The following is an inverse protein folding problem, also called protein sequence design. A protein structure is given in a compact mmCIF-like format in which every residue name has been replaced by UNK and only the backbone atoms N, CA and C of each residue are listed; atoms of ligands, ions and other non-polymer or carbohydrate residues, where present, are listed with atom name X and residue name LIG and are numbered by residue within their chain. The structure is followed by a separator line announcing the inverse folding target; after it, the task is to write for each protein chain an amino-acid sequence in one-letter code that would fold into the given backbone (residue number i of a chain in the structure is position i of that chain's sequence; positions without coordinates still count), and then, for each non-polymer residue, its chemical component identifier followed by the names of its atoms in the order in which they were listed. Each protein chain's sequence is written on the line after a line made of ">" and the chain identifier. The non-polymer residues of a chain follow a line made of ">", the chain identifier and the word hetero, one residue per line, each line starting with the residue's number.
data_IF_555737692751
#
_entry.id   IF_555737692751
#
_cell.length_a   1.000
_cell.length_b   1.000
_cell.length_c   1.000
_cell.angle_alpha   90.00
_cell.angle_beta   90.00
_cell.angle_gamma   90.00
#
_symmetry.space_group_name_H-M   'P 1'
#
loop_
_entity.id
_entity.type
_entity.pdbx_description
1 polymer ?
#
# COMPACT_ATOMS: atom_id res chain seq x y z
N UNK A 1 38.57 -12.93 -17.24
CA UNK A 1 37.89 -12.18 -16.47
C UNK A 1 37.24 -11.39 -16.67
N UNK A 2 35.57 -11.63 -16.92
CA UNK A 2 34.66 -10.50 -17.48
C UNK A 2 33.63 -11.85 -17.69
N UNK A 3 32.42 -10.54 -16.77
CA UNK A 3 31.32 -11.47 -16.59
C UNK A 3 30.79 -11.37 -15.10
N UNK A 4 30.29 -10.53 -14.66
CA UNK A 4 29.14 -10.07 -13.74
C UNK A 4 28.54 -8.85 -13.62
N UNK A 5 27.92 -8.43 -14.68
CA UNK A 5 27.31 -6.70 -14.49
C UNK A 5 26.26 -6.93 -15.00
N UNK A 6 25.26 -7.92 -15.09
CA UNK A 6 23.61 -7.60 -16.01
C UNK A 6 22.83 -8.87 -14.99
N UNK A 7 22.55 -8.61 -13.66
CA UNK A 7 21.25 -9.15 -13.29
C UNK A 7 20.75 -8.70 -12.00
N UNK A 8 20.42 -7.43 -12.18
CA UNK A 8 20.01 -6.76 -10.34
C UNK A 8 18.58 -5.73 -10.40
N UNK A 9 18.05 -5.27 -11.70
CA UNK A 9 17.32 -4.68 -11.68
C UNK A 9 15.73 -4.85 -11.99
N UNK A 10 15.69 -6.61 -11.88
CA UNK A 10 14.54 -6.77 -12.29
C UNK A 10 13.39 -7.92 -11.36
N UNK A 11 13.96 -7.45 -9.34
CA UNK A 11 14.05 -8.33 -8.78
C UNK A 11 12.79 -7.25 -7.84
N UNK A 12 12.51 -6.22 -8.03
CA UNK A 12 11.99 -5.13 -6.93
C UNK A 12 10.36 -4.91 -7.22
N UNK A 13 10.04 -5.58 -8.26
CA UNK A 13 8.59 -5.55 -8.78
C UNK A 13 7.44 -6.75 -8.56
N UNK A 14 7.93 -7.29 -7.83
CA UNK A 14 7.18 -9.09 -7.28
C UNK A 14 7.60 -9.56 -5.93
N UNK A 15 7.40 -8.67 -4.81
CA UNK A 15 7.96 -9.14 -3.10
C UNK A 15 6.55 -8.66 -2.86
N UNK A 16 5.18 -9.67 -2.69
CA UNK A 16 4.85 -9.26 -1.35
C UNK A 16 5.84 -10.24 -0.07
N UNK A 17 6.50 -9.19 0.27
CA UNK A 17 7.19 -9.68 1.63
C UNK A 17 8.42 -9.05 2.15
N UNK A 18 9.28 -8.01 1.51
CA UNK A 18 10.32 -7.69 1.61
C UNK A 18 10.11 -6.82 2.69
N UNK A 19 9.74 -7.20 3.78
CA UNK A 19 10.53 -6.74 5.42
C UNK A 19 11.77 -7.36 5.08
N UNK A 20 12.91 -6.45 5.36
CA UNK A 20 14.01 -6.47 5.94
C UNK A 20 14.31 -7.74 7.01
N UNK A 21 14.65 -9.05 6.29
CA UNK A 21 14.79 -10.37 7.92
C UNK A 21 16.05 -9.93 8.32
N UNK A 22 16.65 -8.80 8.04
CA UNK A 22 18.20 -8.78 8.80
C UNK A 22 19.01 -8.23 9.35
N UNK A 23 17.38 -7.21 10.40
CA UNK A 23 17.95 -6.78 11.69
C UNK A 23 16.31 -6.94 12.67
N UNK A 24 16.29 -8.07 13.24
CA UNK A 24 15.49 -8.79 14.13
C UNK A 24 16.35 -8.35 15.74
N UNK A 25 16.05 -7.52 16.76
CA UNK A 25 16.02 -7.66 17.96
C UNK A 25 15.46 -9.72 18.18
N UNK A 26 16.74 -10.22 18.80
CA UNK A 26 16.81 -11.84 19.23
C UNK A 26 15.09 -12.12 20.31
N UNK A 27 14.13 -10.77 20.41
CA UNK A 27 13.62 -11.11 21.85
C UNK A 27 12.53 -11.05 21.68
N UNK A 28 12.00 -10.93 20.19
CA UNK A 28 10.33 -9.93 20.11
C UNK A 28 9.73 -11.14 20.25
N UNK A 29 8.57 -11.65 21.10
CA UNK A 29 7.57 -12.54 20.98
C UNK A 29 6.62 -12.44 19.68
N UNK A 30 6.83 -13.96 19.21
CA UNK A 30 6.10 -14.05 17.50
C UNK A 30 5.39 -15.22 17.88
N UNK A 31 4.20 -15.43 17.56
CA UNK A 31 3.40 -16.34 17.68
C UNK A 31 2.31 -16.57 15.71
N UNK A 32 2.91 -17.65 15.20
CA UNK A 32 2.43 -17.92 13.95
C UNK A 32 1.29 -18.81 13.55
N UNK A 33 0.02 -19.04 15.09
CA UNK A 33 -0.81 -20.42 14.53
C UNK A 33 -1.89 -20.10 15.81
N UNK A 34 -3.01 -20.28 15.99
CA UNK A 34 -3.77 -20.57 16.70
C UNK A 34 -3.60 -21.58 17.92
N UNK A 35 -2.82 -22.73 17.49
CA UNK A 35 -3.05 -23.76 18.33
C UNK A 35 -1.37 -23.34 19.29
N UNK A 36 -0.26 -22.41 18.98
CA UNK A 36 0.59 -21.97 20.09
C UNK A 36 -0.18 -20.66 20.35
N UNK A 37 -0.89 -19.81 19.80
CA UNK A 37 -1.19 -18.68 20.20
C UNK A 37 -2.52 -19.03 22.16
N UNK A 38 -3.17 -20.49 21.97
CA UNK A 38 -3.49 -21.19 23.31
C UNK A 38 -2.69 -21.63 24.08
N UNK A 39 -0.92 -21.91 24.34
CA UNK A 39 -0.61 -22.22 24.40
C UNK A 39 0.95 -21.40 25.28
N UNK A 40 0.23 -19.72 25.17
CA UNK A 40 1.52 -18.81 24.82
C UNK A 40 1.01 -17.68 26.07
N UNK A 41 1.41 -17.08 26.83
CA UNK A 41 1.00 -15.88 27.39
C UNK A 41 0.51 -15.08 26.29
N UNK A 42 -0.38 -14.39 26.02
CA UNK A 42 -1.05 -13.80 25.82
C UNK A 42 -0.78 -11.84 26.18
N UNK A 43 -0.39 -11.57 26.72
CA UNK A 43 0.09 -10.40 27.36
C UNK A 43 1.29 -9.79 26.46
N UNK A 44 2.37 -11.02 26.63
CA UNK A 44 3.42 -10.70 26.07
C UNK A 44 3.42 -10.14 24.32
N UNK A 45 2.65 -11.01 23.89
CA UNK A 45 2.61 -11.17 22.23
C UNK A 45 2.87 -9.61 21.61
N UNK A 46 4.35 -9.56 20.78
CA UNK A 46 4.53 -8.48 20.12
C UNK A 46 3.73 -8.46 18.81
N UNK A 47 3.93 -9.97 18.38
CA UNK A 47 3.57 -10.12 16.72
C UNK A 47 2.80 -11.37 17.02
N UNK A 48 1.53 -11.09 15.71
CA UNK A 48 0.91 -12.13 16.03
C UNK A 48 0.20 -12.17 14.58
N UNK A 49 0.70 -13.49 13.44
CA UNK A 49 0.62 -13.73 12.34
C UNK A 49 -0.37 -14.96 12.35
N UNK A 50 -1.67 -14.64 12.03
CA UNK A 50 -2.33 -15.97 12.24
C UNK A 50 -2.90 -16.56 10.08
N UNK A 51 -2.17 -16.04 9.34
CA UNK A 51 -2.53 -16.05 7.74
C UNK A 51 -2.34 -17.30 7.43
N UNK A 52 -3.91 -17.50 6.75
CA UNK A 52 -4.30 -18.77 6.68
C UNK A 52 -4.60 -20.27 7.42
N UNK A 53 -5.16 -18.98 8.75
CA UNK A 53 -5.78 -20.45 9.66
C UNK A 53 -6.56 -21.49 8.88
N UNK A 54 -6.47 -22.52 10.01
CA UNK A 54 -7.48 -23.64 9.12
C UNK A 54 -8.95 -23.14 9.64
N UNK A 55 -9.40 -22.77 10.46
CA UNK A 55 -10.57 -22.13 10.91
C UNK A 55 -10.24 -20.29 11.07
N UNK A 56 -11.66 -19.65 10.75
CA UNK A 56 -12.01 -18.32 11.13
C UNK A 56 -11.52 -17.99 12.17
N UNK A 57 -10.98 -17.01 12.45
CA UNK A 57 -10.38 -16.00 13.56
C UNK A 57 -11.62 -15.49 14.54
N UNK A 58 -11.84 -15.47 15.59
CA UNK A 58 -12.77 -14.52 15.92
C UNK A 58 -12.13 -13.43 17.26
N UNK A 59 -13.46 -13.15 18.01
CA UNK A 59 -13.08 -11.69 19.10
C UNK A 59 -12.36 -13.02 20.06
N UNK A 60 -12.93 -14.16 19.91
CA UNK A 60 -12.54 -14.94 21.43
C UNK A 60 -10.83 -15.39 21.20
N UNK A 61 -10.76 -15.36 19.68
CA UNK A 61 -9.37 -15.94 19.56
C UNK A 61 -8.49 -14.64 20.09
N UNK A 62 -8.63 -13.14 19.74
CA UNK A 62 -7.98 -12.18 20.19
C UNK A 62 -8.10 -11.63 21.74
N UNK A 63 -9.05 -12.51 22.69
CA UNK A 63 -8.75 -12.18 23.97
C UNK A 63 -8.10 -12.15 24.41
N UNK A 64 -7.55 -11.37 25.63
CA UNK A 64 -6.26 -11.90 26.67
C UNK A 64 -5.38 -10.97 26.19
N UNK A 65 -5.15 -10.59 24.73
CA UNK A 65 -3.76 -9.96 23.80
C UNK A 65 -3.81 -8.52 24.83
N UNK A 66 -2.67 -7.86 24.94
CA UNK A 66 -2.49 -6.87 25.33
C UNK A 66 -2.53 -5.95 24.39
N UNK A 67 -3.18 -4.60 24.89
CA UNK A 67 -3.45 -3.87 23.79
C UNK A 67 -2.65 -2.63 23.68
N UNK A 68 -1.31 -2.86 24.29
CA UNK A 68 -0.14 -1.97 24.53
C UNK A 68 0.59 -2.65 23.81
N UNK A 69 1.15 -3.99 23.49
CA UNK A 69 2.20 -4.86 23.37
C UNK A 69 2.19 -5.12 21.72
N UNK A 70 0.63 -5.77 21.75
CA UNK A 70 0.57 -6.27 19.66
C UNK A 70 0.80 -5.34 18.92
N UNK A 71 1.91 -5.22 18.27
CA UNK A 71 2.54 -4.51 17.18
C UNK A 71 1.98 -4.48 15.82
N UNK A 72 1.88 -6.14 15.97
CA UNK A 72 1.73 -6.45 14.65
C UNK A 72 0.69 -7.33 14.41
N UNK A 73 -0.42 -7.52 13.46
CA UNK A 73 -1.42 -8.53 13.48
C UNK A 73 -1.50 -8.59 11.86
N UNK A 74 -1.51 -10.25 11.69
CA UNK A 74 -2.08 -10.72 10.50
C UNK A 74 -3.10 -11.59 10.65
N UNK A 75 -4.13 -11.14 9.68
CA UNK A 75 -5.48 -11.78 9.67
C UNK A 75 -5.63 -11.83 7.88
N UNK A 76 -4.63 -11.93 7.53
CA UNK A 76 -4.77 -12.31 5.67
C UNK A 76 -5.20 -13.76 5.68
N UNK A 77 -5.78 -14.17 4.28
CA UNK A 77 -6.32 -15.29 4.03
C UNK A 77 -7.30 -16.33 4.66
N UNK A 78 -8.10 -15.26 5.69
CA UNK A 78 -9.15 -15.89 6.21
C UNK A 78 -10.27 -16.40 5.77
N UNK A 79 -11.09 -15.61 4.73
CA UNK A 79 -11.69 -15.23 3.99
C UNK A 79 -12.85 -14.41 4.74
N UNK A 80 -12.66 -13.30 5.44
CA UNK A 80 -13.30 -12.28 6.55
C UNK A 80 -14.00 -11.64 5.75
N UNK A 81 -15.43 -11.66 5.89
CA UNK A 81 -16.44 -10.38 5.28
C UNK A 81 -16.04 -9.07 6.63
N UNK A 82 -16.14 -9.51 7.79
CA UNK A 82 -15.92 -8.28 8.67
C UNK A 82 -14.73 -8.62 9.46
N UNK A 83 -14.21 -8.16 9.66
CA UNK A 83 -12.91 -8.03 10.77
C UNK A 83 -13.32 -8.35 12.49
N UNK A 84 -12.50 -8.83 12.97
CA UNK A 84 -13.29 -9.17 14.49
C UNK A 84 -12.78 -7.83 15.34
N UNK A 85 -13.86 -7.57 16.14
CA UNK A 85 -14.41 -6.51 17.08
C UNK A 85 -13.20 -5.81 17.84
N UNK A 86 -12.43 -7.17 18.48
CA UNK A 86 -11.51 -7.17 19.58
C UNK A 86 -10.27 -5.95 18.75
N UNK A 87 -9.67 -6.37 17.37
CA UNK A 87 -8.88 -5.79 17.19
C UNK A 87 -8.81 -4.35 17.39
N UNK A 88 -10.09 -3.31 16.88
CA UNK A 88 -10.28 -1.97 16.89
C UNK A 88 -9.93 -1.61 18.63
N UNK A 89 -9.62 -2.58 19.73
CA UNK A 89 -9.30 -2.35 20.71
C UNK A 89 -7.70 -2.20 21.17
N UNK A 90 -6.64 -2.78 20.04
CA UNK A 90 -5.17 -3.07 20.39
C UNK A 90 -4.57 -1.57 19.98
N UNK A 91 -4.57 -0.98 20.97
CA UNK A 91 -4.16 0.56 20.28
C UNK A 91 -2.40 0.56 19.89
N UNK A 92 -1.60 -0.19 21.05
CA UNK A 92 -0.47 -0.81 20.01
C UNK A 92 -0.18 -0.94 18.87
N UNK A 93 -1.23 -1.45 17.98
CA UNK A 93 -0.93 -1.94 16.83
C UNK A 93 -0.23 -0.80 15.78
N UNK A 94 0.75 -1.37 15.43
CA UNK A 94 1.68 -0.13 14.35
C UNK A 94 1.50 -0.43 13.03
N UNK A 95 1.08 -2.03 12.66
CA UNK A 95 0.64 -2.98 11.62
C UNK A 95 -0.20 -4.14 11.28
N UNK A 96 -1.06 -3.26 10.47
CA UNK A 96 -2.45 -4.35 9.93
C UNK A 96 -2.49 -5.08 8.89
N UNK A 97 -2.46 -6.54 8.56
CA UNK A 97 -2.72 -7.36 7.59
C UNK A 97 -4.17 -7.64 6.81
N UNK A 98 -4.85 -7.37 6.44
CA UNK A 98 -5.90 -7.69 5.62
C UNK A 98 -5.91 -8.67 4.59
N UNK A 99 -4.63 -8.88 3.81
CA UNK A 99 -4.70 -9.49 2.71
C UNK A 99 -5.59 -10.37 2.26
N UNK A 100 -6.16 -10.82 1.12
CA UNK A 100 -7.00 -11.88 0.36
C UNK A 100 -8.17 -12.15 1.28
N UNK A 101 -8.98 -11.29 1.43
CA UNK A 101 -9.85 -11.31 2.70
C UNK A 101 -11.20 -11.05 1.65
N UNK A 102 -12.41 -10.89 1.93
CA UNK A 102 -13.71 -11.04 1.68
C UNK A 102 -14.44 -9.61 1.61
N UNK A 103 -13.49 -8.15 2.31
CA UNK A 103 -13.76 -7.10 2.95
C UNK A 103 -14.60 -6.30 1.57
N UNK A 104 -15.59 -6.20 2.11
CA UNK A 104 -16.36 -5.17 0.99
C UNK A 104 -16.14 -3.85 1.27
N UNK A 105 -15.99 -3.53 2.09
CA UNK A 105 -15.30 -1.77 2.15
C UNK A 105 -14.53 -1.86 3.53
N UNK A 106 -13.51 -0.71 3.64
CA UNK A 106 -12.41 -0.44 4.61
C UNK A 106 -13.35 -0.38 5.81
N UNK A 107 -12.86 -0.84 7.32
CA UNK A 107 -14.03 -1.09 8.10
C UNK A 107 -13.73 0.74 9.10
N UNK A 108 -14.57 1.16 9.10
CA UNK A 108 -15.38 2.45 9.54
C UNK A 108 -13.88 2.59 10.78
N UNK A 109 -13.85 1.50 11.62
CA UNK A 109 -13.34 1.39 12.81
C UNK A 109 -11.46 1.67 13.11
N UNK A 110 -10.98 2.09 11.93
CA UNK A 110 -9.69 1.71 11.94
C UNK A 110 -9.15 3.14 12.18
N UNK A 111 -9.42 4.21 12.68
CA UNK A 111 -9.21 5.36 13.42
C UNK A 111 -8.79 5.38 14.79
N UNK A 112 -9.56 3.83 15.16
CA UNK A 112 -9.48 3.59 16.58
C UNK A 112 -8.44 3.22 16.81
N UNK A 113 -7.53 2.57 15.74
CA UNK A 113 -5.42 2.69 16.09
C UNK A 113 -4.62 3.47 15.94
N UNK A 114 -4.56 3.94 16.98
CA UNK A 114 -3.82 5.68 17.14
C UNK A 114 -2.25 5.43 16.92
N UNK A 115 -2.11 4.45 16.97
CA UNK A 115 -0.42 4.00 16.52
C UNK A 115 -0.19 3.47 15.18
N UNK A 116 -1.46 3.07 14.49
CA UNK A 116 -1.36 2.35 12.83
C UNK A 116 -0.67 3.49 11.92
N UNK A 117 0.83 3.05 11.50
CA UNK A 117 1.46 3.12 10.42
C UNK A 117 0.94 2.50 9.28
N UNK A 118 0.88 1.42 9.06
CA UNK A 118 0.74 0.59 7.67
C UNK A 118 -0.30 -0.73 7.84
N UNK A 119 -1.68 -0.33 6.58
CA UNK A 119 -2.49 -0.89 6.28
C UNK A 119 -2.41 -1.59 5.58
N UNK A 120 -2.39 -2.77 5.29
CA UNK A 120 -2.81 -3.84 3.80
C UNK A 120 -3.82 -4.28 3.49
N UNK A 121 -4.46 -4.10 2.57
CA UNK A 121 -5.76 -4.64 2.37
C UNK A 121 -5.67 -5.53 0.85
N UNK A 122 -4.82 -5.41 0.51
CA UNK A 122 -4.98 -5.94 -1.20
C UNK A 122 -5.64 -7.27 -1.29
N UNK A 123 -6.28 -7.60 -2.81
CA UNK A 123 -6.99 -8.92 -2.85
C UNK A 123 -8.37 -8.96 -2.37
N UNK A 124 -8.78 -7.46 -1.70
CA UNK A 124 -10.35 -7.63 -1.07
C UNK A 124 -11.50 -7.49 -2.29
N UNK A 125 -12.90 -6.69 -1.55
CA UNK A 125 -13.64 -6.20 -2.61
C UNK A 125 -14.43 -5.76 -2.53
N UNK A 126 -13.37 -4.27 -2.14
CA UNK A 126 -13.46 -2.90 -1.63
C UNK A 126 -13.79 -1.99 -2.54
N UNK A 127 -14.85 -1.23 -2.80
CA UNK A 127 -15.82 -0.36 -3.78
C UNK A 127 -15.38 1.48 -3.29
N UNK A 128 -15.14 1.24 -2.01
CA UNK A 128 -14.69 2.88 -1.76
C UNK A 128 -14.46 3.02 -0.58
N UNK A 129 -13.52 3.99 -0.19
CA UNK A 129 -12.97 4.37 0.97
C UNK A 129 -13.59 5.35 1.78
N UNK A 130 -13.91 4.49 2.82
CA UNK A 130 -14.83 5.93 3.94
C UNK A 130 -14.38 7.17 4.03
N UNK A 131 -14.76 8.10 4.39
CA UNK A 131 -14.74 9.37 5.20
C UNK A 131 -14.07 8.89 6.73
N UNK A 132 -14.64 7.84 7.11
CA UNK A 132 -13.74 8.03 8.69
C UNK A 132 -11.99 7.48 8.73
N UNK A 133 -11.80 7.11 7.21
CA UNK A 133 -10.04 6.77 7.30
C UNK A 133 -9.35 8.12 7.55
N UNK A 134 -9.59 9.50 7.18
CA UNK A 134 -9.23 10.56 7.42
C UNK A 134 -8.86 10.86 8.87
N UNK A 135 -9.33 9.91 9.81
CA UNK A 135 -8.86 10.03 11.00
C UNK A 135 -7.42 9.26 11.74
N UNK A 136 -7.47 8.19 10.61
CA UNK A 136 -6.10 7.50 10.69
C UNK A 136 -4.57 8.12 10.14
N UNK A 137 -4.27 9.47 10.81
CA UNK A 137 -3.19 10.38 10.70
C UNK A 137 -2.00 10.04 10.48
N UNK A 138 -2.01 9.20 11.20
CA UNK A 138 -0.47 8.17 11.22
C UNK A 138 -0.05 7.57 10.43
N UNK A 139 -1.23 7.31 9.20
CA UNK A 139 -0.82 6.15 8.28
C UNK A 139 0.36 6.44 7.13
N UNK A 140 1.30 5.77 6.87
CA UNK A 140 2.73 5.99 6.17
C UNK A 140 2.40 4.96 4.63
N UNK A 141 1.94 4.06 5.18
CA UNK A 141 2.13 2.97 4.02
C UNK A 141 0.18 2.74 3.94
N UNK A 142 -0.29 2.71 2.63
CA UNK A 142 -2.04 2.25 2.15
C UNK A 142 -1.68 1.21 1.39
N UNK A 143 -2.06 0.47 1.59
CA UNK A 143 -2.12 -0.72 0.64
C UNK A 143 -3.56 -1.49 -0.13
N UNK A 144 -3.84 -1.20 -1.26
CA UNK A 144 -5.57 -1.55 -1.48
C UNK A 144 -5.45 -2.11 -2.81
N UNK A 145 -4.16 -2.69 -3.63
CA UNK A 145 -4.41 -3.31 -4.95
C UNK A 145 -5.66 -4.24 -4.74
N UNK A 146 -5.52 -4.93 -6.14
CA UNK A 146 -6.58 -5.80 -6.13
C UNK A 146 -8.25 -5.56 -5.49
N UNK A 147 -8.23 -4.84 -5.66
CA UNK A 147 -9.93 -3.87 -5.36
C UNK A 147 -10.93 -3.78 -6.29
N UNK A 148 -12.22 -3.28 -5.83
CA UNK A 148 -12.73 -2.49 -6.84
C UNK A 148 -13.40 -1.51 -6.60
N UNK A 149 -11.87 -0.62 -6.47
CA UNK A 149 -12.17 1.21 -6.08
C UNK A 149 -12.22 1.85 -7.60
N UNK A 150 -13.22 3.11 -7.58
CA UNK A 150 -13.43 4.16 -8.37
C UNK A 150 -12.92 5.51 -8.46
N UNK A 151 -12.97 5.42 -7.28
CA UNK A 151 -12.50 6.97 -6.57
C UNK A 151 -12.32 7.01 -5.22
N UNK A 152 -11.72 7.96 -4.52
CA UNK A 152 -11.29 8.56 -3.55
C UNK A 152 -11.55 9.46 -3.09
N UNK A 153 -12.34 9.71 -1.22
CA UNK A 153 -12.46 11.17 -1.64
C UNK A 153 -11.88 11.71 -0.87
N UNK A 154 -11.99 13.20 -1.51
CA UNK A 154 -11.34 14.09 -0.80
C UNK A 154 -10.67 14.18 0.85
N UNK A 155 -11.66 13.69 1.94
CA UNK A 155 -11.31 13.63 3.19
C UNK A 155 -10.30 13.16 3.25
N UNK A 156 -9.99 12.30 2.60
CA UNK A 156 -8.24 11.49 2.65
C UNK A 156 -7.00 12.50 2.32
N UNK A 157 -7.09 13.72 1.56
CA UNK A 157 -6.66 14.76 2.46
C UNK A 157 -5.95 14.94 3.26
N UNK A 158 -6.17 14.87 4.58
CA UNK A 158 -5.79 14.94 6.29
C UNK A 158 -4.88 13.88 6.43
N UNK A 159 -4.38 13.39 5.29
CA UNK A 159 -3.59 11.54 5.66
C UNK A 159 -2.23 12.15 5.25
N UNK A 160 -1.57 13.52 6.14
CA UNK A 160 -0.15 14.24 5.04
C UNK A 160 0.79 13.51 5.63
N UNK A 161 0.59 12.07 6.28
CA UNK A 161 2.19 11.25 6.69
C UNK A 161 2.40 10.45 5.41
N UNK A 162 1.27 10.12 4.31
CA UNK A 162 1.66 9.60 3.74
C UNK A 162 2.38 9.24 2.59
N UNK A 163 3.27 8.30 2.75
CA UNK A 163 4.71 8.07 1.88
C UNK A 163 4.62 6.82 0.68
N UNK A 164 3.20 6.19 1.11
CA UNK A 164 3.32 4.94 0.49
C UNK A 164 1.87 4.64 -0.14
N UNK A 165 1.42 4.36 -1.02
CA UNK A 165 0.21 4.32 -1.95
C UNK A 165 -0.17 3.79 -2.65
N UNK A 166 -0.81 2.30 -2.65
CA UNK A 166 -0.70 0.63 -3.99
C UNK A 166 -2.10 0.83 -4.28
N UNK A 167 -2.97 1.12 -5.22
CA UNK A 167 -3.68 1.05 -5.77
C UNK A 167 -3.97 0.27 -7.10
N UNK A 168 -2.95 -0.37 -7.64
CA UNK A 168 -2.60 -1.45 -8.55
C UNK A 168 -4.14 -2.01 -8.92
N UNK A 169 -4.61 -2.56 -9.74
CA UNK A 169 -5.43 -3.14 -10.40
C UNK A 169 -7.04 -3.17 -9.32
N UNK A 170 -7.33 -1.75 -9.72
CA UNK A 170 -8.68 -0.95 -9.30
C UNK A 170 -9.38 -1.10 -10.60
N UNK A 171 -10.35 0.14 -10.57
CA UNK A 171 -11.50 0.77 -11.11
C UNK A 171 -11.16 2.02 -11.71
N UNK A 172 -10.12 2.62 -10.99
CA UNK A 172 -9.56 3.86 -11.66
C UNK A 172 -9.71 4.38 -12.75
N UNK A 173 -10.65 5.33 -13.14
CA UNK A 173 -10.80 6.11 -14.50
C UNK A 173 -9.94 7.04 -14.39
N UNK A 174 -9.30 8.18 -13.35
CA UNK A 174 -8.28 9.28 -12.85
C UNK A 174 -7.44 9.21 -12.48
N UNK A 175 -6.48 9.70 -12.28
CA UNK A 175 -5.46 10.45 -11.12
C UNK A 175 -6.40 10.41 -9.92
N UNK A 176 -6.49 9.56 -8.51
CA UNK A 176 -7.43 10.52 -7.66
C UNK A 176 -7.18 12.08 -7.45
N UNK A 177 -7.56 13.04 -7.16
CA UNK A 177 -7.32 14.20 -6.92
C UNK A 177 -7.01 14.65 -5.23
N UNK A 178 -6.98 13.86 -4.79
CA UNK A 178 -6.34 13.87 -3.56
C UNK A 178 -5.08 13.53 -3.40
N UNK A 179 -4.41 13.18 -4.29
CA UNK A 179 -3.10 12.30 -4.28
C UNK A 179 -2.54 13.42 -4.05
N UNK A 180 -3.02 14.90 -4.69
CA UNK A 180 -1.78 16.16 -4.87
C UNK A 180 -1.94 16.71 -3.64
N UNK A 181 -2.36 16.39 -2.15
CA UNK A 181 -2.23 16.51 -1.00
C UNK A 181 -1.56 15.95 -0.13
N UNK A 182 -0.92 14.81 -0.66
CA UNK A 182 -0.01 14.25 0.11
C UNK A 182 1.67 14.73 -0.24
N UNK A 183 1.94 15.67 0.08
CA UNK A 183 2.97 16.33 -0.51
C UNK A 183 4.42 15.38 -0.12
N UNK A 184 4.11 14.26 1.16
CA UNK A 184 5.42 13.53 1.34
C UNK A 184 5.18 12.47 0.95
N UNK A 185 4.25 11.58 -0.07
CA UNK A 185 4.63 11.09 -1.01
C UNK A 185 5.93 10.74 -1.75
N UNK A 186 6.10 9.74 -1.53
CA UNK A 186 7.37 8.80 -2.09
C UNK A 186 7.42 7.62 -3.03
N UNK A 187 5.91 6.86 -3.12
CA UNK A 187 5.85 5.97 -3.43
C UNK A 187 4.25 5.64 -4.17
N UNK A 188 4.16 6.10 -5.89
CA UNK A 188 2.75 5.31 -5.95
C UNK A 188 2.59 4.67 -7.14
N UNK A 189 1.70 3.86 -6.90
CA UNK A 189 1.69 2.90 -8.08
C UNK A 189 -0.47 2.82 -8.07
N UNK A 190 -0.56 2.80 -9.60
CA UNK A 190 -1.50 3.06 -10.10
C UNK A 190 -1.69 1.84 -11.18
N UNK A 191 -0.88 0.82 -11.06
CA UNK A 191 -1.27 0.14 -12.77
C UNK A 191 -2.14 -0.62 -12.93
N UNK A 192 -2.50 -1.03 -13.86
CA UNK A 192 -3.24 -1.71 -14.27
C UNK A 192 -4.78 -1.32 -14.03
N UNK A 193 -4.90 0.12 -13.90
CA UNK A 193 -6.68 1.11 -14.15
C UNK A 193 -6.94 1.08 -14.97
N UNK A 194 -8.27 1.82 -15.57
CA UNK A 194 -8.60 2.50 -16.42
C UNK A 194 -8.30 3.70 -16.65
N UNK A 195 -7.05 4.63 -16.28
CA UNK A 195 -6.52 5.82 -16.46
C UNK A 195 -6.59 5.77 -17.52
N UNK A 196 -7.38 6.84 -18.19
CA UNK A 196 -7.04 7.45 -19.86
C UNK A 196 -5.90 8.77 -20.18
N UNK A 197 -6.10 9.33 -18.56
CA UNK A 197 -5.23 10.90 -18.83
C UNK A 197 -4.71 11.01 -17.28
N UNK A 198 -3.05 11.55 -17.28
CA UNK A 198 -2.22 12.00 -16.00
C UNK A 198 -3.17 13.96 -16.25
N UNK A 199 -3.30 13.91 -14.87
CA UNK A 199 -3.58 15.76 -14.64
C UNK A 199 -2.28 16.64 -14.63
N UNK A 200 -2.33 17.35 -14.99
CA UNK A 200 -1.43 18.50 -15.18
C UNK A 200 -0.23 18.89 -14.06
N UNK A 201 -1.15 18.91 -12.89
CA UNK A 201 -0.62 18.79 -11.30
C UNK A 201 -0.04 17.65 -11.13
N UNK A 202 0.05 16.73 -11.37
CA UNK A 202 0.87 15.04 -11.41
C UNK A 202 2.55 15.51 -11.42
N UNK A 203 2.52 16.39 -12.46
CA UNK A 203 4.18 17.17 -12.75
C UNK A 203 4.94 17.78 -11.76
N UNK A 204 3.78 18.47 -11.23
CA UNK A 204 4.62 19.25 -10.45
C UNK A 204 4.00 19.31 -8.54
N UNK A 205 3.01 18.41 -8.06
CA UNK A 205 2.63 18.82 -6.83
C UNK A 205 3.13 17.70 -5.68
N UNK A 206 4.07 16.38 -6.39
CA UNK A 206 4.35 15.40 -5.72
C UNK A 206 6.11 15.78 -5.31
N UNK A 207 6.85 16.28 -4.70
CA UNK A 207 8.08 16.78 -4.83
C UNK A 207 8.85 15.95 -3.82
N UNK A 208 8.44 14.84 -3.54
CA UNK A 208 9.30 14.22 -2.52
C UNK A 208 8.55 12.81 -3.26
N UNK A 209 7.80 12.80 -4.62
CA UNK A 209 8.12 11.43 -5.22
C UNK A 209 9.40 10.66 -5.66
N UNK A 210 9.80 9.38 -5.27
CA UNK A 210 10.56 8.61 -5.95
C UNK A 210 10.57 7.70 -7.08
N UNK A 211 9.01 7.27 -6.78
CA UNK A 211 8.62 6.00 -7.81
C UNK A 211 7.05 6.24 -8.22
N UNK A 212 6.70 6.45 -9.61
CA UNK A 212 5.41 6.05 -9.92
C UNK A 212 5.10 5.11 -10.92
N UNK A 213 4.42 4.41 -10.77
CA UNK A 213 3.74 3.66 -11.72
C UNK A 213 2.55 3.53 -12.10
N UNK A 214 2.16 3.45 -13.58
CA UNK A 214 1.09 4.05 -14.73
C UNK A 214 0.89 3.06 -15.36
N UNK A 215 1.71 1.22 -15.24
CA UNK A 215 1.67 -0.02 -16.00
C UNK A 215 0.32 -0.02 -16.73
N UNK A 216 0.34 -0.52 -17.98
CA UNK A 216 -1.17 -0.84 -17.97
C UNK A 216 -2.42 -0.06 -18.37
N UNK A 217 -1.86 1.42 -17.59
CA UNK A 217 -3.17 2.03 -18.03
C UNK A 217 -3.44 2.74 -19.13
N UNK A 218 -4.77 3.14 -19.91
CA UNK A 218 -4.55 3.20 -20.94
C UNK A 218 -4.58 4.69 -21.55
N UNK A 219 -3.30 5.27 -21.33
CA UNK A 219 -2.69 6.38 -21.21
C UNK A 219 -2.00 6.73 -22.88
N UNK A 220 -1.87 8.14 -22.97
CA UNK A 220 -1.61 7.91 -24.21
C UNK A 220 -1.29 9.43 -24.31
N UNK A 221 -0.18 10.24 -23.10
CA UNK A 221 0.08 11.53 -23.17
C UNK A 221 0.10 11.45 -21.64
N UNK A 222 1.71 12.26 -21.27
CA UNK A 222 1.80 12.69 -19.98
C UNK A 222 1.79 14.35 -19.47
N UNK A 223 1.53 14.63 -19.27
CA UNK A 223 1.54 16.11 -18.97
C UNK A 223 2.37 17.20 -19.67
N UNK A 224 2.46 18.24 -19.88
CA UNK A 224 3.19 19.08 -20.70
C UNK A 224 4.57 19.34 -19.67
N UNK A 225 4.48 19.61 -18.46
CA UNK A 225 5.29 20.02 -17.30
C UNK A 225 5.32 18.80 -16.28
N UNK A 226 6.72 18.13 -16.70
CA UNK A 226 7.23 17.05 -15.95
C UNK A 226 8.54 17.80 -14.83
N UNK A 227 8.54 19.11 -14.76
CA UNK A 227 9.65 19.11 -14.17
C UNK A 227 9.88 19.14 -12.21
N UNK A 228 8.32 18.79 -12.04
CA UNK A 228 8.11 18.34 -10.70
C UNK A 228 8.58 16.83 -10.65
N UNK A 229 8.86 16.30 -11.31
CA UNK A 229 9.09 14.49 -11.37
C UNK A 229 10.55 14.50 -11.79
N UNK A 230 11.26 15.18 -11.74
CA UNK A 230 12.54 15.19 -12.13
C UNK A 230 13.30 14.36 -10.73
N UNK A 231 12.89 14.72 -9.64
CA UNK A 231 13.22 13.38 -8.37
C UNK A 231 13.19 12.24 -8.58
N UNK A 232 12.37 11.90 -9.71
CA UNK A 232 11.87 10.50 -9.49
C UNK A 232 13.09 9.54 -9.83
N UNK A 233 13.07 7.86 -9.13
CA UNK A 233 14.03 7.20 -9.51
C UNK A 233 13.69 6.57 -10.44
N UNK A 234 12.18 6.37 -10.46
CA UNK A 234 11.64 4.87 -11.30
C UNK A 234 10.52 5.78 -12.20
N UNK A 235 9.95 5.88 -12.95
CA UNK A 235 9.17 6.02 -13.66
C UNK A 235 8.52 4.67 -14.78
N UNK A 236 7.17 3.94 -14.09
CA UNK A 236 6.89 3.38 -15.47
C UNK A 236 5.49 3.29 -16.02
N UNK A 237 5.44 3.05 -17.26
CA UNK A 237 4.44 3.30 -18.38
C UNK A 237 4.47 2.18 -19.59
N UNK A 238 4.68 1.13 -18.73
CA UNK A 238 5.58 -0.04 -19.43
C UNK A 238 3.74 -0.74 -20.05
N UNK A 239 3.10 -0.98 -21.32
CA UNK A 239 2.06 -1.34 -21.83
C UNK A 239 0.98 -0.20 -21.83
N UNK A 240 1.66 1.31 -21.58
CA UNK A 240 0.55 1.90 -21.89
C UNK A 240 0.73 2.49 -23.51
N UNK A 241 -0.21 2.81 -24.17
CA UNK A 241 -0.28 3.06 -25.61
C UNK A 241 -0.02 4.62 -25.89
N UNK A 242 1.54 5.02 -25.71
CA UNK A 242 2.25 5.65 -26.18
C UNK A 242 2.82 6.03 -27.67
N UNK A 243 2.19 7.03 -27.88
CA UNK A 243 3.31 7.28 -29.26
C UNK A 243 4.41 7.60 -29.32
N UNK A 244 5.47 6.95 -30.05
CA UNK A 244 6.74 7.20 -29.82
C UNK A 244 7.32 8.29 -29.74
N UNK A 245 6.80 9.36 -30.72
CA UNK A 245 7.38 10.83 -30.18
C UNK A 245 6.90 11.54 -28.21
N UNK A 246 5.68 10.62 -28.33
CA UNK A 246 5.17 11.18 -26.86
C UNK A 246 6.50 10.52 -25.83
N UNK A 247 6.95 9.14 -26.02
CA UNK A 247 7.94 8.34 -25.27
C UNK A 247 9.49 9.25 -25.32
N UNK A 248 9.98 9.37 -26.86
CA UNK A 248 11.01 10.67 -26.78
C UNK A 248 10.71 12.16 -25.96
N UNK A 249 9.89 12.44 -25.96
CA UNK A 249 9.44 13.97 -24.97
C UNK A 249 9.56 13.59 -24.18
N UNK A 250 8.92 12.26 -22.69
CA UNK A 250 9.23 12.11 -21.52
C UNK A 250 10.29 11.76 -21.53
N UNK A 251 11.33 11.01 -22.12
CA UNK A 251 12.69 11.05 -21.78
C UNK A 251 13.43 12.41 -21.74
N UNK A 252 13.11 13.18 -22.62
CA UNK A 252 13.92 14.34 -22.38
C UNK A 252 13.81 15.29 -21.54
N UNK A 253 12.40 14.88 -21.65
CA UNK A 253 11.85 16.16 -19.97
C UNK A 253 12.76 15.51 -18.48
N UNK A 254 12.76 14.42 -18.68
CA UNK A 254 12.85 13.75 -17.27
C UNK A 254 14.49 13.90 -17.08
N UNK A 255 15.45 13.50 -17.91
CA UNK A 255 16.71 13.33 -18.60
C UNK A 255 16.77 11.87 -18.04
N UNK A 256 18.17 11.53 -18.00
CA UNK A 256 18.92 10.33 -18.04
C UNK A 256 18.81 9.78 -16.49
N UNK A 257 18.45 10.34 -15.48
CA UNK A 257 18.72 9.77 -13.72
C UNK A 257 17.65 9.31 -13.42
N UNK A 258 16.23 9.19 -14.37
CA UNK A 258 14.82 8.73 -14.32
C UNK A 258 15.27 6.90 -15.16
N UNK A 259 14.88 6.36 -14.52
CA UNK A 259 15.16 4.68 -14.91
C UNK A 259 13.24 5.03 -15.21
N UNK A 260 13.05 5.48 -16.96
CA UNK A 260 11.70 5.14 -17.31
C UNK A 260 11.11 3.21 -18.14
N UNK A 261 10.89 3.03 -17.80
CA UNK A 261 9.63 1.67 -18.40
C UNK A 261 9.03 2.01 -19.50
N UNK A 262 8.81 1.51 -20.33
CA UNK A 262 7.93 1.82 -21.27
C UNK A 262 7.30 0.32 -22.19
#
# INVERSE_FOLDING_TARGET
>A
MKNCLFTLVAACLACAGCFDNHNRPADVFTVTSLDALANTNRAEIVRLFLRGAARPVTDADLEGLSDSVLQQLDLSELNLEKVPGKVWGLKGLTSLWLVRNKLAAIPDEVPQLPALTYLNLDGNQITAVPDSLSGATKLRWLRLNENKLRESPPSLSALKDLRRVYLRKNLLTSVPEVVREWTELEDLALDDNAITSVPDWLGTALPNLKSLSLKGCPISRMPDDLSGLRGLTTLSLANCPLPSEEVVRVRKALGDNVAILF
#
